data_IF_567764655118
#
_entry.id   IF_567764655118
#
_cell.length_a   1.000
_cell.length_b   1.000
_cell.length_c   1.000
_cell.angle_alpha   90.00
_cell.angle_beta   90.00
_cell.angle_gamma   90.00
#
_symmetry.space_group_name_H-M   'P 1'
#
loop_
_entity.id
_entity.type
_entity.pdbx_description
1 polymer ?
#
# COMPACT_ATOMS: atom_id res chain seq x y z
N UNK A 1 -8.09 6.04 13.78
CA UNK A 1 -8.35 5.03 14.46
C UNK A 1 -7.52 3.66 13.53
N UNK A 2 -6.65 3.10 14.37
CA UNK A 2 -6.36 1.99 13.46
C UNK A 2 -6.53 0.67 14.04
N UNK A 3 -6.87 -0.58 13.22
CA UNK A 3 -6.89 -1.60 13.92
C UNK A 3 -6.39 -2.71 13.50
N UNK A 4 -5.21 -3.36 14.15
CA UNK A 4 -4.25 -4.41 13.60
C UNK A 4 -4.60 -5.57 14.98
N UNK A 5 -4.99 -6.66 14.42
CA UNK A 5 -5.60 -7.05 12.84
C UNK A 5 -6.98 -7.23 13.17
N UNK A 6 -8.22 -6.87 11.84
CA UNK A 6 -9.02 -7.92 11.63
C UNK A 6 -8.97 -9.33 12.16
N UNK A 7 -8.09 -9.90 11.74
CA UNK A 7 -7.85 -11.61 12.18
C UNK A 7 -7.78 -12.12 13.58
N UNK A 8 -7.20 -10.48 14.03
CA UNK A 8 -7.30 -10.72 15.63
C UNK A 8 -8.90 -10.69 16.35
N UNK A 9 -9.56 -10.18 16.21
CA UNK A 9 -10.72 -9.78 15.98
C UNK A 9 -12.04 -10.80 16.77
N UNK A 10 -11.14 -11.73 17.34
CA UNK A 10 -12.05 -13.38 17.87
C UNK A 10 -13.61 -12.66 18.29
N UNK A 11 -14.48 -13.31 18.34
CA UNK A 11 -15.66 -12.99 18.85
C UNK A 11 -15.96 -13.57 20.42
N UNK A 12 -16.18 -12.85 21.40
CA UNK A 12 -16.31 -13.40 22.78
C UNK A 12 -16.99 -14.98 23.11
N UNK A 13 -17.62 -15.68 22.24
CA UNK A 13 -17.83 -17.39 21.87
C UNK A 13 -17.38 -18.18 21.54
N UNK A 14 -16.15 -17.02 21.05
CA UNK A 14 -15.16 -17.87 20.65
C UNK A 14 -13.87 -18.46 21.42
N UNK A 15 -13.73 -17.42 22.07
CA UNK A 15 -12.59 -17.21 23.62
C UNK A 15 -13.14 -18.44 24.92
N UNK A 16 -14.69 -17.96 24.81
CA UNK A 16 -14.60 -18.79 25.96
C UNK A 16 -15.18 -20.19 25.45
N UNK A 17 -15.18 -20.29 24.22
CA UNK A 17 -15.13 -21.97 23.74
C UNK A 17 -14.40 -23.08 23.95
N UNK A 18 -14.25 -24.26 23.49
CA UNK A 18 -12.92 -25.44 23.53
C UNK A 18 -12.42 -25.42 22.45
N UNK A 19 -10.85 -25.30 22.48
CA UNK A 19 -10.66 -25.65 20.81
C UNK A 19 -11.02 -26.94 20.25
N UNK A 20 -11.71 -26.72 18.69
CA UNK A 20 -12.10 -27.79 18.25
C UNK A 20 -13.81 -27.16 17.84
N UNK A 21 -14.40 -26.01 18.84
CA UNK A 21 -15.89 -25.79 18.83
C UNK A 21 -16.31 -25.78 17.38
N UNK A 22 -17.26 -26.21 16.68
CA UNK A 22 -18.05 -25.74 15.23
C UNK A 22 -18.74 -24.15 15.67
N UNK A 23 -17.61 -22.94 15.41
CA UNK A 23 -18.33 -21.75 15.21
C UNK A 23 -18.23 -21.35 13.94
N UNK A 24 -18.64 -21.70 12.95
CA UNK A 24 -18.76 -21.19 11.50
C UNK A 24 -19.10 -19.86 11.24
N UNK A 25 -18.35 -19.01 10.99
CA UNK A 25 -18.85 -17.60 10.21
C UNK A 25 -19.02 -16.72 11.54
N UNK A 26 -18.75 -17.02 12.97
CA UNK A 26 -19.01 -15.85 14.07
C UNK A 26 -18.09 -14.64 13.41
N UNK A 27 -17.19 -15.01 13.60
CA UNK A 27 -16.52 -13.66 13.08
C UNK A 27 -16.94 -12.36 11.85
N UNK A 28 -17.41 -13.26 10.83
CA UNK A 28 -18.19 -12.85 9.61
C UNK A 28 -19.64 -11.95 9.95
N UNK A 29 -20.17 -12.23 10.91
CA UNK A 29 -21.26 -12.05 11.72
C UNK A 29 -21.28 -10.82 12.26
N UNK A 30 -20.14 -11.27 13.40
CA UNK A 30 -19.44 -9.83 14.04
C UNK A 30 -19.31 -8.91 13.31
N UNK A 31 -18.36 -8.94 12.23
CA UNK A 31 -17.91 -7.38 11.37
C UNK A 31 -19.04 -6.96 10.68
N UNK A 32 -19.89 -7.70 9.99
CA UNK A 32 -21.15 -7.18 9.24
C UNK A 32 -22.05 -6.54 10.90
N UNK A 33 -22.02 -6.90 11.89
CA UNK A 33 -22.92 -6.04 12.45
C UNK A 33 -22.12 -4.91 13.14
N UNK A 34 -20.77 -4.55 13.31
CA UNK A 34 -19.77 -3.73 13.59
C UNK A 34 -19.78 -2.49 11.90
N UNK A 35 -19.71 -3.28 11.15
CA UNK A 35 -19.55 -2.19 10.37
C UNK A 35 -20.94 -1.32 9.64
N UNK A 36 -22.21 -1.90 10.31
CA UNK A 36 -23.37 -1.45 9.98
C UNK A 36 -23.78 -0.02 11.11
N UNK A 37 -22.87 -0.48 12.56
CA UNK A 37 -23.15 0.33 13.34
C UNK A 37 -21.87 1.66 13.18
N UNK A 38 -20.43 1.40 12.67
CA UNK A 38 -19.58 1.71 13.01
C UNK A 38 -19.61 3.16 11.83
N UNK A 39 -19.82 2.47 10.42
CA UNK A 39 -19.54 3.26 9.53
C UNK A 39 -21.18 4.58 9.48
N UNK A 40 -21.82 4.57 9.70
CA UNK A 40 -22.37 6.02 10.09
C UNK A 40 -22.02 6.57 11.40
N UNK A 41 -21.61 6.42 12.63
CA UNK A 41 -20.49 6.90 13.65
C UNK A 41 -19.51 7.51 12.95
N UNK A 42 -18.55 6.64 11.78
CA UNK A 42 -17.66 7.72 11.55
C UNK A 42 -17.95 8.45 10.31
N UNK A 43 -18.24 8.41 9.89
CA UNK A 43 -19.46 9.09 9.09
C UNK A 43 -19.72 10.17 9.25
N UNK A 44 -19.74 10.96 11.03
CA UNK A 44 -20.98 11.62 11.54
C UNK A 44 -19.36 12.62 12.39
N UNK A 45 -18.82 11.86 12.52
CA UNK A 45 -17.27 12.40 13.49
C UNK A 45 -16.46 12.72 12.54
N UNK A 46 -16.49 12.06 11.05
CA UNK A 46 -14.80 12.83 10.36
C UNK A 46 -13.49 11.67 10.21
N UNK A 47 -13.69 11.20 11.55
CA UNK A 47 -12.99 10.02 11.72
C UNK A 47 -12.14 9.18 10.44
N UNK A 48 -10.99 8.81 10.08
CA UNK A 48 -10.32 7.90 9.63
C UNK A 48 -9.98 6.98 10.24
N UNK A 49 -11.14 5.94 9.85
CA UNK A 49 -10.80 3.90 10.24
C UNK A 49 -9.76 3.50 9.02
N UNK A 50 -8.47 2.87 9.95
CA UNK A 50 -7.97 1.83 8.96
C UNK A 50 -7.91 0.64 9.51
N UNK A 51 -8.47 -0.43 8.28
CA UNK A 51 -8.18 -1.81 9.35
C UNK A 51 -6.95 -2.85 8.64
N UNK A 52 -6.40 -2.96 9.36
CA UNK A 52 -5.36 -4.12 8.91
C UNK A 52 -5.75 -5.59 8.90
N UNK A 53 -5.97 -6.10 7.61
CA UNK A 53 -6.06 -7.61 7.63
C UNK A 53 -5.19 -8.51 6.68
N UNK A 54 -5.19 -9.94 6.83
CA UNK A 54 -4.53 -10.63 6.34
C UNK A 54 -4.76 -11.49 5.26
N UNK A 55 -4.36 -12.32 3.99
CA UNK A 55 -4.88 -12.91 3.19
C UNK A 55 -4.36 -14.25 3.95
N UNK A 56 -5.72 -15.12 3.24
CA UNK A 56 -5.76 -16.20 3.50
C UNK A 56 -5.53 -17.32 2.11
N UNK A 57 -5.92 -18.40 1.97
CA UNK A 57 -6.01 -19.05 1.17
C UNK A 57 -7.60 -19.77 1.32
N UNK A 58 -8.83 -20.09 -0.06
CA UNK A 58 -9.72 -20.40 0.28
C UNK A 58 -9.99 -21.53 -0.40
N UNK A 59 -9.83 -22.84 0.32
CA UNK A 59 -9.72 -24.47 0.33
C UNK A 59 -10.74 -24.74 -0.86
N UNK A 60 -10.57 -25.40 -1.93
CA UNK A 60 -11.19 -26.01 -2.74
C UNK A 60 -11.58 -24.95 -3.96
N UNK A 61 -11.09 -23.67 -4.09
CA UNK A 61 -11.06 -22.83 -5.86
C UNK A 61 -9.84 -23.32 -6.31
N UNK A 62 -10.55 -23.99 -7.51
CA UNK A 62 -9.53 -24.89 -8.71
C UNK A 62 -9.81 -23.75 -9.55
N UNK A 63 -10.14 -22.51 -9.69
CA UNK A 63 -10.42 -21.45 -11.04
C UNK A 63 -10.34 -20.25 -10.48
N UNK A 64 -9.23 -19.18 -10.50
CA UNK A 64 -9.89 -17.28 -10.33
C UNK A 64 -8.24 -17.48 -8.83
N UNK A 65 -8.10 -16.41 -8.71
CA UNK A 65 -7.80 -16.24 -7.55
C UNK A 65 -8.14 -16.51 -6.29
N UNK A 66 -7.23 -17.37 -5.45
CA UNK A 66 -7.53 -18.28 -4.34
C UNK A 66 -7.21 -17.79 -2.78
N UNK A 67 -7.06 -16.26 -2.77
CA UNK A 67 -6.63 -15.17 -1.78
C UNK A 67 -8.21 -14.69 -1.29
N UNK A 68 -8.18 -14.52 -0.06
CA UNK A 68 -9.36 -13.75 0.51
C UNK A 68 -9.10 -13.23 1.71
N UNK A 69 -9.89 -12.26 2.48
CA UNK A 69 -9.42 -12.07 3.73
C UNK A 69 -10.00 -12.58 4.95
N UNK A 70 -9.67 -12.20 6.03
CA UNK A 70 -10.68 -12.79 7.15
C UNK A 70 -11.30 -11.74 7.33
N UNK A 71 -12.55 -12.22 8.16
CA UNK A 71 -13.74 -11.67 9.15
C UNK A 71 -14.86 -11.16 7.90
N UNK A 72 -15.22 -12.29 6.91
CA UNK A 72 -15.76 -12.40 5.73
C UNK A 72 -15.95 -11.03 4.87
N UNK A 73 -17.23 -10.30 4.19
CA UNK A 73 -17.12 -9.85 3.09
C UNK A 73 -17.68 -8.36 3.38
N UNK A 74 -18.40 -8.73 4.74
CA UNK A 74 -18.63 -6.68 5.44
C UNK A 74 -17.53 -5.48 5.00
N UNK A 75 -15.80 -6.01 5.20
CA UNK A 75 -15.39 -4.78 5.29
C UNK A 75 -15.03 -4.12 4.08
N UNK A 76 -14.94 -5.60 2.79
CA UNK A 76 -15.31 -5.28 1.52
C UNK A 76 -16.09 -4.12 0.96
N UNK A 77 -17.22 -4.22 1.15
CA UNK A 77 -18.30 -3.93 0.82
C UNK A 77 -18.10 -2.12 1.64
N UNK A 78 -18.15 -2.15 2.70
CA UNK A 78 -17.86 -0.71 3.33
C UNK A 78 -16.86 -0.14 3.65
N UNK A 79 -15.71 -0.37 3.01
CA UNK A 79 -14.49 0.13 2.74
C UNK A 79 -14.66 0.78 1.76
N UNK A 80 -13.97 2.48 2.31
CA UNK A 80 -14.37 3.46 0.98
C UNK A 80 -12.64 3.23 0.41
N UNK A 81 -11.48 2.54 0.81
CA UNK A 81 -10.41 2.54 -0.06
C UNK A 81 -10.35 0.93 0.65
N UNK A 82 -9.61 0.71 -0.51
CA UNK A 82 -8.77 -0.78 -0.41
C UNK A 82 -7.82 -0.95 -0.77
N UNK A 83 -6.69 -1.38 0.06
CA UNK A 83 -4.76 -0.98 -0.57
C UNK A 83 -4.82 -2.43 -0.39
N UNK A 84 -3.93 -3.64 -1.67
CA UNK A 84 -3.24 -4.55 -1.71
C UNK A 84 -1.90 -4.45 -1.18
N UNK A 85 -0.68 -4.24 -0.43
CA UNK A 85 0.17 -4.20 0.02
C UNK A 85 0.82 -5.57 -0.19
N UNK A 86 1.86 -5.47 -1.03
CA UNK A 86 2.60 -6.50 -1.49
C UNK A 86 3.94 -6.51 -1.77
N UNK A 87 5.39 -7.09 -0.95
CA UNK A 87 6.74 -6.65 -1.45
C UNK A 87 6.84 -7.21 -2.81
N UNK A 88 7.72 -6.28 -3.50
CA UNK A 88 8.10 -6.48 -4.59
C UNK A 88 9.79 -6.52 -4.91
N UNK A 89 9.92 -7.72 -5.73
CA UNK A 89 11.07 -7.82 -6.38
C UNK A 89 11.95 -8.34 -5.01
N UNK A 90 13.42 -7.87 -5.45
CA UNK A 90 14.34 -8.62 -4.42
C UNK A 90 14.21 -7.75 -3.00
N UNK A 91 14.80 -8.14 -1.96
CA UNK A 91 14.81 -7.44 -1.17
C UNK A 91 16.10 -6.08 -0.92
N UNK A 92 15.92 -5.32 -0.23
CA UNK A 92 16.98 -4.19 -0.60
C UNK A 92 17.98 -4.66 0.67
N UNK A 93 19.22 -4.70 0.17
CA UNK A 93 20.92 -5.28 0.42
C UNK A 93 21.70 -4.16 0.50
N UNK A 94 22.36 -4.28 1.58
CA UNK A 94 23.96 -2.99 1.84
C UNK A 94 25.12 -4.05 1.60
N UNK A 95 25.93 -2.80 0.71
CA UNK A 95 27.27 -3.45 0.22
C UNK A 95 27.47 -5.23 0.86
N UNK A 96 27.64 -4.42 2.05
CA UNK A 96 27.87 -5.74 2.64
C UNK A 96 26.97 -7.55 2.59
N UNK A 97 25.48 -6.98 2.21
CA UNK A 97 24.86 -8.16 1.90
C UNK A 97 23.68 -8.05 3.30
N UNK A 98 23.37 -7.66 4.09
CA UNK A 98 22.79 -7.27 4.93
C UNK A 98 21.30 -6.69 4.31
N UNK A 99 20.12 -7.56 4.93
CA UNK A 99 18.93 -6.96 5.07
C UNK A 99 18.73 -5.34 5.35
N UNK A 100 18.57 -4.02 4.44
CA UNK A 100 18.29 -3.15 4.69
C UNK A 100 16.63 -2.31 4.82
N UNK A 101 15.86 -3.01 4.03
CA UNK A 101 14.91 -3.52 3.30
C UNK A 101 14.00 -3.67 2.48
N UNK A 102 12.88 -3.53 1.97
CA UNK A 102 11.94 -4.24 1.03
C UNK A 102 11.33 -2.92 -0.14
N UNK A 103 11.86 -3.29 -1.24
CA UNK A 103 10.79 -2.65 -2.31
C UNK A 103 9.42 -3.20 -2.07
N UNK A 104 7.93 -2.06 -1.76
CA UNK A 104 6.85 -2.67 -1.74
C UNK A 104 6.31 -1.60 -2.78
N UNK A 105 4.84 -2.71 -3.07
CA UNK A 105 4.14 -2.04 -4.44
C UNK A 105 2.88 -2.17 -3.53
N UNK A 106 2.20 -0.96 -3.98
CA UNK A 106 0.47 -1.05 -2.91
C UNK A 106 -0.06 -0.94 -4.50
N UNK A 107 -1.11 -1.67 -4.12
CA UNK A 107 -2.42 -2.15 -5.07
C UNK A 107 -3.64 -1.12 -4.71
N UNK A 108 -4.38 0.08 -5.21
CA UNK A 108 -5.63 0.79 -5.06
C UNK A 108 -6.67 -0.59 -5.41
N UNK A 109 -7.14 -1.60 -5.46
CA UNK A 109 -8.27 -2.14 -5.38
C UNK A 109 -9.27 -2.13 -5.50
N UNK A 110 -10.12 -0.86 -4.39
CA UNK A 110 -11.40 -0.32 -4.23
C UNK A 110 -11.11 0.90 -3.79
N UNK A 111 -11.87 1.64 -4.69
CA UNK A 111 -11.88 3.31 -4.00
C UNK A 111 -13.04 4.10 -4.59
N UNK A 112 -13.71 4.53 -3.66
CA UNK A 112 -14.93 5.20 -4.06
C UNK A 112 -15.08 6.85 -4.07
N UNK A 113 -13.40 7.47 -3.92
CA UNK A 113 -13.11 8.86 -4.14
C UNK A 113 -12.92 9.07 -5.58
N UNK A 114 -11.94 8.09 -5.62
CA UNK A 114 -11.18 8.61 -7.44
C UNK A 114 -10.78 7.05 -8.18
N UNK A 115 -10.15 6.98 -9.21
CA UNK A 115 -10.48 5.74 -10.22
C UNK A 115 -9.44 4.96 -9.42
N UNK A 116 -10.31 3.38 -9.53
CA UNK A 116 -9.68 2.58 -8.99
C UNK A 116 -8.53 1.95 -9.91
N UNK A 117 -7.65 0.54 -9.46
CA UNK A 117 -6.83 0.35 -9.91
C UNK A 117 -5.00 1.08 -10.22
N UNK A 118 -5.00 2.16 -9.47
CA UNK A 118 -3.42 2.71 -9.46
C UNK A 118 -2.74 1.51 -8.57
N UNK A 119 -1.42 2.04 -8.55
CA UNK A 119 -0.56 1.42 -7.93
C UNK A 119 0.85 2.40 -7.51
N UNK A 120 1.53 2.49 -6.20
CA UNK A 120 2.43 3.06 -5.82
C UNK A 120 3.80 2.05 -5.43
N UNK A 121 4.82 2.30 -5.86
CA UNK A 121 6.05 1.50 -5.56
C UNK A 121 7.18 2.63 -4.34
N UNK A 122 7.35 2.16 -3.55
CA UNK A 122 8.05 2.79 -3.18
C UNK A 122 9.25 2.15 -1.76
N UNK A 123 9.81 2.23 -1.31
CA UNK A 123 10.87 1.57 -0.29
C UNK A 123 10.58 1.32 0.73
N UNK A 124 10.42 0.57 1.80
CA UNK A 124 10.30 0.65 3.00
C UNK A 124 11.62 0.06 3.92
N UNK A 125 12.85 1.23 4.15
CA UNK A 125 13.88 1.12 5.00
C UNK A 125 13.53 1.10 6.48
N UNK A 126 14.24 -0.75 6.71
CA UNK A 126 13.77 -1.10 8.40
C UNK A 126 14.60 0.13 9.39
N UNK A 127 14.13 0.31 10.37
CA UNK A 127 14.36 1.12 11.50
C UNK A 127 13.77 2.90 10.69
N UNK A 128 13.70 2.70 9.60
CA UNK A 128 13.66 4.36 8.93
C UNK A 128 11.96 4.47 8.84
N UNK A 129 11.30 3.31 8.19
CA UNK A 129 10.41 3.45 7.75
C UNK A 129 10.09 3.74 6.22
N UNK A 130 8.97 4.68 5.45
CA UNK A 130 8.63 4.43 4.15
C UNK A 130 9.78 5.98 3.39
N UNK A 131 10.93 5.41 2.63
CA UNK A 131 11.62 6.46 1.82
C UNK A 131 11.33 7.06 1.43
N UNK A 132 10.83 8.22 1.41
CA UNK A 132 10.13 9.62 0.83
C UNK A 132 11.55 10.08 -0.01
N UNK A 133 12.71 10.18 0.37
CA UNK A 133 13.71 10.57 -0.70
C UNK A 133 13.84 9.70 -1.67
N UNK A 134 13.78 8.35 -1.33
CA UNK A 134 13.72 7.08 -3.00
C UNK A 134 12.56 7.29 -3.80
N UNK A 135 11.17 7.77 -3.13
CA UNK A 135 10.32 8.07 -4.18
C UNK A 135 10.61 9.18 -4.66
N UNK A 136 10.79 10.25 -4.38
CA UNK A 136 11.54 11.97 -5.28
C UNK A 136 12.08 11.55 -5.97
N UNK A 137 13.51 10.70 -6.16
CA UNK A 137 14.65 9.69 -6.85
C UNK A 137 14.05 9.65 -7.94
N UNK A 138 12.80 8.63 -8.01
CA UNK A 138 12.55 7.48 -9.02
C UNK A 138 11.51 7.94 -9.65
N UNK A 139 10.47 9.09 -9.12
CA UNK A 139 9.45 9.64 -9.85
C UNK A 139 10.33 10.91 -10.29
N UNK A 140 11.42 11.65 -9.77
CA UNK A 140 12.19 12.12 -10.68
C UNK A 140 12.65 12.19 -12.09
N UNK A 141 13.02 11.04 -12.19
CA UNK A 141 13.49 10.12 -13.46
C UNK A 141 12.11 9.62 -13.75
N UNK A 142 10.71 9.50 -13.67
CA UNK A 142 9.97 9.21 -14.37
C UNK A 142 9.75 10.39 -15.13
N UNK A 143 9.26 11.33 -14.17
CA UNK A 143 8.46 12.36 -14.68
C UNK A 143 9.30 13.71 -15.16
N UNK A 144 10.98 13.12 -15.52
CA UNK A 144 11.79 13.69 -16.60
C UNK A 144 12.48 15.15 -15.26
N UNK A 145 12.11 15.62 -14.32
CA UNK A 145 12.61 16.27 -13.18
C UNK A 145 14.26 15.68 -13.12
N UNK A 146 14.55 15.06 -12.94
CA UNK A 146 15.69 14.52 -12.56
C UNK A 146 16.16 13.78 -14.13
N UNK A 147 17.62 14.30 -14.36
CA UNK A 147 18.18 13.50 -15.89
C UNK A 147 19.19 12.33 -15.32
N UNK A 148 18.35 10.93 -15.97
CA UNK A 148 19.59 10.27 -15.67
C UNK A 148 20.40 9.79 -16.65
N UNK A 149 21.84 9.92 -16.80
CA UNK A 149 22.61 9.52 -17.83
C UNK A 149 23.53 8.23 -17.38
N UNK A 150 23.50 7.24 -18.09
CA UNK A 150 23.74 5.95 -17.24
C UNK A 150 23.69 6.00 -15.91
N UNK A 151 24.71 5.75 -15.29
CA UNK A 151 24.68 5.76 -13.54
C UNK A 151 24.82 6.92 -13.15
N UNK A 152 25.02 8.20 -13.69
CA UNK A 152 24.73 9.35 -13.05
C UNK A 152 23.63 10.04 -13.44
N UNK A 153 22.65 10.72 -11.78
CA UNK A 153 21.82 11.83 -11.78
C UNK A 153 22.06 13.14 -11.68
N UNK A 154 21.78 13.62 -12.55
CA UNK A 154 21.61 15.22 -12.63
C UNK A 154 19.95 15.78 -12.33
N UNK A 155 20.71 16.78 -12.05
CA UNK A 155 19.36 18.33 -11.83
C UNK A 155 19.83 19.41 -11.83
N UNK A 156 18.82 20.06 -12.45
CA UNK A 156 19.37 21.73 -13.30
C UNK A 156 20.63 21.42 -14.13
N UNK A 157 20.82 20.67 -14.90
CA UNK A 157 22.29 20.88 -15.86
C UNK A 157 23.21 20.36 -14.49
N UNK A 158 23.14 19.91 -13.27
CA UNK A 158 24.11 19.64 -12.33
C UNK A 158 24.34 18.22 -12.01
N UNK A 159 25.46 17.66 -11.95
CA UNK A 159 25.16 16.24 -11.39
C UNK A 159 25.50 16.13 -10.21
N UNK A 160 24.04 15.42 -9.73
CA UNK A 160 23.82 15.37 -8.27
C UNK A 160 24.91 14.04 -7.39
N UNK A 161 24.35 12.96 -8.35
CA UNK A 161 25.05 12.14 -7.52
C UNK A 161 25.79 10.53 -9.02
N UNK A 162 26.29 9.87 -8.40
CA UNK A 162 26.11 8.24 -8.94
C UNK A 162 25.84 7.25 -8.59
N UNK A 163 24.80 6.67 -8.76
CA UNK A 163 23.69 5.76 -8.31
C UNK A 163 22.85 6.26 -8.03
N UNK A 164 21.84 5.23 -7.47
CA UNK A 164 19.98 5.19 -7.00
C UNK A 164 20.44 5.76 -5.25
N UNK A 165 21.58 4.72 -4.67
CA UNK A 165 21.80 5.53 -3.34
C UNK A 165 22.20 6.48 -2.90
N UNK A 166 23.17 6.48 -3.36
CA UNK A 166 23.64 7.71 -3.62
C UNK A 166 22.83 9.05 -3.86
N UNK A 167 22.34 9.19 -4.90
CA UNK A 167 20.95 10.32 -5.00
C UNK A 167 20.34 10.69 -4.00
N UNK A 168 19.57 9.82 -3.32
CA UNK A 168 18.77 9.22 -2.02
C UNK A 168 19.46 9.74 -0.83
N UNK A 169 20.86 9.47 -0.79
CA UNK A 169 21.61 10.16 0.30
C UNK A 169 21.76 11.36 -0.04
N UNK A 170 22.23 12.25 -1.11
CA UNK A 170 22.12 13.82 -1.14
C UNK A 170 20.53 14.13 -0.96
N UNK A 171 19.60 13.95 -1.48
CA UNK A 171 18.24 14.60 -0.69
C UNK A 171 18.00 14.24 0.16
N UNK A 172 18.85 13.45 1.06
CA UNK A 172 18.80 12.97 2.78
C UNK A 172 19.29 14.61 3.73
N UNK A 173 20.71 14.95 2.57
CA UNK A 173 21.56 15.66 3.07
C UNK A 173 20.96 17.09 2.73
N UNK A 174 20.35 17.30 1.75
CA UNK A 174 19.73 18.70 1.10
C UNK A 174 18.36 19.12 1.04
N UNK A 175 17.82 19.09 2.32
CA UNK A 175 16.31 18.83 2.36
C UNK A 175 15.18 19.90 1.71
N UNK A 176 15.96 20.96 1.26
CA UNK A 176 15.54 22.19 0.28
C UNK A 176 15.45 21.79 -1.14
N UNK A 177 16.78 21.54 -1.49
CA UNK A 177 16.09 20.32 -2.63
C UNK A 177 15.11 19.01 -3.04
N UNK A 178 15.46 18.35 -2.01
CA UNK A 178 14.12 17.61 -2.05
C UNK A 178 12.84 18.23 -1.88
N UNK A 179 12.71 19.00 -1.24
CA UNK A 179 11.61 19.71 -1.64
C UNK A 179 11.01 20.26 -2.34
N UNK A 180 11.95 21.15 -3.25
CA UNK A 180 11.94 21.77 -4.53
C UNK A 180 11.53 20.87 -5.82
N UNK A 181 12.17 19.67 -5.63
CA UNK A 181 11.91 18.70 -6.49
C UNK A 181 10.78 18.07 -6.41
N UNK A 182 10.20 17.74 -5.29
CA UNK A 182 8.60 17.30 -4.72
C UNK A 182 7.59 18.22 -5.65
N UNK A 183 8.05 19.34 -4.94
CA UNK A 183 6.80 20.07 -5.85
C UNK A 183 6.96 20.29 -7.20
N UNK A 184 7.91 20.66 -7.82
CA UNK A 184 8.14 20.17 -9.36
C UNK A 184 7.27 18.65 -9.95
N UNK A 185 7.91 17.64 -9.39
CA UNK A 185 7.03 16.30 -9.48
C UNK A 185 5.69 16.15 -9.30
N UNK A 186 5.02 16.92 -8.45
CA UNK A 186 3.58 16.86 -8.21
C UNK A 186 2.81 17.91 -8.92
N UNK A 187 3.54 18.84 -9.34
CA UNK A 187 3.01 19.90 -10.85
C UNK A 187 3.03 19.02 -12.28
N UNK A 188 3.62 18.51 -12.30
CA UNK A 188 4.17 17.28 -13.49
C UNK A 188 3.14 16.04 -13.51
N UNK A 189 2.96 15.31 -12.59
CA UNK A 189 1.85 14.75 -12.17
C UNK A 189 0.58 14.92 -12.45
N UNK A 190 0.09 16.55 -11.87
CA UNK A 190 -0.76 16.87 -12.04
C UNK A 190 -1.25 17.48 -13.83
N UNK A 191 -0.38 18.30 -14.39
CA UNK A 191 -0.73 18.25 -15.50
C UNK A 191 -0.36 17.25 -16.14
N UNK A 192 0.08 15.73 -16.56
CA UNK A 192 -0.08 14.61 -16.62
C UNK A 192 -0.92 13.78 -16.83
N UNK A 193 -2.50 14.34 -16.31
CA UNK A 193 -3.12 13.79 -15.96
C UNK A 193 -3.67 12.50 -14.56
N UNK A 194 -2.71 12.26 -14.19
CA UNK A 194 -2.91 12.25 -12.69
C UNK A 194 -1.76 10.00 -13.08
N UNK A 195 -1.41 9.94 -11.75
CA UNK A 195 -1.27 8.77 -11.97
C UNK A 195 -1.70 7.52 -12.46
N UNK A 196 -0.24 6.78 -13.29
CA UNK A 196 -0.88 5.70 -14.58
C UNK A 196 -1.73 4.01 -13.57
N UNK A 197 -2.69 4.27 -14.76
CA UNK A 197 -3.46 3.13 -14.71
C UNK A 197 -2.49 1.85 -14.34
N UNK A 198 -3.24 0.72 -13.98
CA UNK A 198 -2.49 -0.62 -13.75
C UNK A 198 -3.77 -1.75 -15.07
N UNK A 199 -3.37 -2.00 -15.88
CA UNK A 199 -4.43 -2.79 -16.59
C UNK A 199 -4.23 -3.88 -15.57
N UNK A 200 -6.14 -3.90 -15.51
CA UNK A 200 -6.99 -5.18 -14.12
C UNK A 200 -6.90 -6.58 -15.08
N UNK A 201 -6.16 -7.26 -14.45
CA UNK A 201 -6.16 -8.89 -14.54
C UNK A 201 -7.41 -9.57 -13.93
N UNK A 202 -7.98 -10.66 -14.48
CA UNK A 202 -9.09 -11.06 -13.78
C UNK A 202 -9.45 -11.76 -12.72
N UNK A 203 -8.17 -11.56 -11.92
CA UNK A 203 -8.23 -11.94 -10.28
C UNK A 203 -8.63 -10.10 -9.44
N UNK A 204 -8.39 -8.78 -10.26
CA UNK A 204 -8.27 -7.91 -9.44
C UNK A 204 -9.85 -7.31 -8.91
N UNK A 205 -10.96 -7.79 -10.13
CA UNK A 205 -12.15 -8.03 -9.66
C UNK A 205 -12.35 -8.45 -8.49
N UNK A 206 -12.83 -8.46 -7.54
CA UNK A 206 -13.59 -9.52 -7.14
C UNK A 206 -15.20 -9.50 -7.39
N UNK A 207 -14.87 -10.83 -7.66
CA UNK A 207 -15.91 -11.66 -8.79
C UNK A 207 -17.35 -11.58 -7.92
N UNK A 208 -17.98 -11.01 -6.66
CA UNK A 208 -19.14 -10.77 -6.05
C UNK A 208 -18.96 -9.21 -6.59
N UNK A 209 -19.03 -8.27 -7.35
CA UNK A 209 -19.28 -7.00 -7.42
C UNK A 209 -20.14 -7.57 -8.81
#
# INVERSE_FOLDING_TARGET
IVIDSVAALVPKAEIEGEMGDSKMGLQARLMSQAMRKLTATIGKTGCCCIFINQLREKIGVMFGNPETTTGGNALKFYASVRLDIRKSGAAIKDKEGNLIGNHVKVKVVKNKLAPPFRTAEFDIIFGEGISKSGEIVDLGVEYNVVEKSGAWYSYNGAKIAQGREAARQFLLDNPEVADEMEVKIKAQIAASGGPKKVPIKDGDMDSDE
#
